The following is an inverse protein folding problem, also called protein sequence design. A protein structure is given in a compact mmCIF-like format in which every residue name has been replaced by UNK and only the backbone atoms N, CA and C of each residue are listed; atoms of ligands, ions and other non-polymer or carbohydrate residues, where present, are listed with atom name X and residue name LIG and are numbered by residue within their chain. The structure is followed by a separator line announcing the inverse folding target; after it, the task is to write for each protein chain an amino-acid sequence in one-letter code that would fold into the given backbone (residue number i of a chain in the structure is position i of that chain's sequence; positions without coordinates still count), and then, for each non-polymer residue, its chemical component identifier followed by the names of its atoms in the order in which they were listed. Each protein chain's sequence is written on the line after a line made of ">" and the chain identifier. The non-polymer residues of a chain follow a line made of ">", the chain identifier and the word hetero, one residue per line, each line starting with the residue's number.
data_IF_382604557117
#
_entry.id   IF_382604557117
#
_cell.length_a   1.000
_cell.length_b   1.000
_cell.length_c   1.000
_cell.angle_alpha   90.00
_cell.angle_beta   90.00
_cell.angle_gamma   90.00
#
_symmetry.space_group_name_H-M   'P 1'
#
loop_
_entity.id
_entity.type
_entity.pdbx_description
1 polymer ?
#
# COMPACT_ATOMS: atom_id res chain seq x y z
N UNK A 1 -11.13 18.40 16.89
CA UNK A 1 -10.53 17.05 15.95
C UNK A 1 -11.20 16.87 14.16
N UNK A 2 -12.73 16.81 14.40
CA UNK A 2 -13.76 16.66 13.25
C UNK A 2 -12.95 17.79 12.26
N UNK A 3 -12.62 18.87 12.34
CA UNK A 3 -11.78 19.29 11.52
C UNK A 3 -10.84 19.19 11.10
N UNK A 4 -10.03 18.76 11.80
CA UNK A 4 -8.46 17.96 11.61
C UNK A 4 -8.73 17.27 10.66
N UNK A 5 -9.81 16.51 11.43
CA UNK A 5 -10.05 15.24 10.04
C UNK A 5 -10.53 15.81 8.62
N UNK A 6 -11.40 16.80 8.40
CA UNK A 6 -11.76 16.83 7.29
C UNK A 6 -10.69 17.77 6.39
N UNK A 7 -9.66 17.98 7.05
CA UNK A 7 -8.37 18.82 6.64
C UNK A 7 -7.13 17.72 6.09
N UNK A 8 -7.20 16.48 7.24
CA UNK A 8 -6.25 15.40 6.60
C UNK A 8 -6.83 14.73 5.16
N UNK A 9 -8.12 14.27 5.08
CA UNK A 9 -9.08 13.76 4.44
C UNK A 9 -8.81 14.80 2.75
N UNK A 10 -8.92 15.85 2.98
CA UNK A 10 -8.88 17.04 1.69
C UNK A 10 -7.32 17.16 1.33
N UNK A 11 -6.41 16.99 2.04
CA UNK A 11 -5.40 17.07 2.16
C UNK A 11 -4.48 15.47 0.94
N UNK A 12 -5.45 14.55 1.75
CA UNK A 12 -4.88 13.06 1.44
C UNK A 12 -5.38 13.06 0.14
N UNK A 13 -6.57 13.64 -0.19
CA UNK A 13 -7.24 13.18 -1.57
C UNK A 13 -6.67 14.44 -2.74
N UNK A 14 -5.94 15.39 -2.65
CA UNK A 14 -5.00 16.11 -3.24
C UNK A 14 -3.98 15.69 -3.24
N UNK A 15 -3.35 14.71 -2.66
CA UNK A 15 -1.66 14.12 -2.52
C UNK A 15 -1.98 13.14 -4.01
N UNK A 16 -3.14 12.15 -3.59
CA UNK A 16 -3.60 11.02 -4.22
C UNK A 16 -4.11 11.17 -5.53
N UNK A 17 -4.43 12.50 -6.03
CA UNK A 17 -4.92 13.30 -7.56
C UNK A 17 -3.68 13.44 -7.77
N UNK A 18 -2.98 14.39 -7.58
CA UNK A 18 -1.57 14.92 -8.16
C UNK A 18 -0.67 14.18 -7.90
N UNK A 19 -0.60 12.73 -7.27
CA UNK A 19 0.73 11.71 -7.00
C UNK A 19 1.32 11.60 -8.27
N UNK A 20 2.70 11.59 -8.54
CA UNK A 20 3.38 11.08 -9.98
C UNK A 20 2.83 9.89 -10.51
N UNK A 21 2.45 8.56 -10.20
CA UNK A 21 2.06 8.25 -10.41
C UNK A 21 0.61 7.80 -10.91
N UNK A 22 -0.23 8.38 -10.41
CA UNK A 22 -1.93 8.65 -10.70
C UNK A 22 -2.07 9.21 -12.53
N UNK A 23 -0.59 9.84 -12.82
CA UNK A 23 -0.64 10.46 -14.33
C UNK A 23 0.51 9.96 -15.24
N UNK A 24 1.21 8.45 -14.60
CA UNK A 24 2.21 7.76 -15.35
C UNK A 24 1.75 6.98 -16.50
N UNK A 25 0.51 7.30 -16.58
CA UNK A 25 -0.19 6.40 -17.95
C UNK A 25 -0.60 7.02 -18.90
N UNK A 26 0.14 6.85 -20.20
CA UNK A 26 -0.36 7.83 -21.04
C UNK A 26 -1.34 7.21 -22.19
N UNK A 27 -2.63 7.47 -22.15
CA UNK A 27 -3.11 6.36 -23.54
C UNK A 27 -2.88 7.57 -24.39
N UNK A 28 -3.04 6.27 -25.97
CA UNK A 28 -2.86 6.24 -26.91
C UNK A 28 -4.44 6.98 -27.49
N UNK A 29 -4.35 7.69 -28.60
CA UNK A 29 -5.56 7.70 -29.66
C UNK A 29 -5.15 6.51 -30.90
N UNK A 30 -5.99 6.59 -31.48
CA UNK A 30 -6.33 5.68 -32.85
C UNK A 30 -5.21 5.78 -33.91
N UNK A 31 -4.81 7.29 -33.89
CA UNK A 31 -3.77 7.96 -34.86
C UNK A 31 -2.36 7.68 -34.27
N UNK A 32 -2.30 7.74 -33.02
CA UNK A 32 -1.24 7.76 -32.25
C UNK A 32 -0.76 6.38 -32.01
N UNK A 33 -1.56 5.32 -32.11
CA UNK A 33 -1.29 4.18 -31.97
C UNK A 33 -0.02 3.64 -33.51
N UNK A 34 -1.22 3.77 -34.42
CA UNK A 34 -0.49 3.95 -36.06
C UNK A 34 0.89 4.75 -35.95
N UNK A 35 1.25 5.38 -35.55
CA UNK A 35 2.85 5.72 -35.32
C UNK A 35 3.62 5.28 -34.22
N UNK A 36 3.19 4.50 -33.40
CA UNK A 36 3.66 3.86 -32.10
C UNK A 36 4.60 2.62 -32.50
N UNK A 37 6.07 3.31 -32.08
CA UNK A 37 7.34 3.65 -32.47
C UNK A 37 7.99 2.47 -31.92
N UNK A 38 8.11 1.03 -31.70
CA UNK A 38 8.99 0.05 -30.83
C UNK A 38 10.24 0.22 -30.22
N UNK A 39 10.96 1.50 -30.70
CA UNK A 39 12.28 1.96 -30.17
C UNK A 39 11.97 2.51 -28.98
N UNK A 40 10.76 2.64 -28.57
CA UNK A 40 10.50 3.45 -27.09
C UNK A 40 10.05 2.42 -26.14
N UNK A 41 10.20 0.92 -26.91
CA UNK A 41 9.72 -0.26 -25.79
C UNK A 41 10.93 -0.34 -24.95
N UNK A 42 11.04 -0.90 -24.14
CA UNK A 42 11.80 -1.14 -22.81
C UNK A 42 11.17 -2.70 -22.39
N UNK A 43 11.96 -3.50 -21.77
CA UNK A 43 11.60 -4.38 -21.29
C UNK A 43 11.00 -4.53 -19.63
N UNK A 44 10.48 -4.55 -18.85
CA UNK A 44 9.82 -4.11 -17.43
C UNK A 44 8.85 -3.13 -17.84
N UNK A 45 8.55 -2.43 -18.82
CA UNK A 45 7.46 -1.44 -19.33
C UNK A 45 6.23 -2.17 -18.74
N UNK A 46 5.29 -1.00 -18.25
CA UNK A 46 3.79 -1.83 -18.43
C UNK A 46 2.96 -0.83 -19.53
N UNK A 47 2.13 -1.42 -20.56
CA UNK A 47 1.26 -1.15 -21.34
C UNK A 47 0.00 -1.57 -21.21
N UNK A 48 -0.92 -1.26 -21.64
CA UNK A 48 -2.25 -0.69 -21.83
C UNK A 48 -2.72 -1.23 -23.12
N UNK A 49 -3.68 -2.48 -22.97
CA UNK A 49 -4.14 -3.20 -24.25
C UNK A 49 -5.37 -3.41 -24.26
N UNK A 50 -6.19 -3.32 -25.58
CA UNK A 50 -7.39 -3.78 -25.96
C UNK A 50 -7.24 -5.56 -25.94
N UNK A 51 -8.01 -6.17 -24.89
CA UNK A 51 -8.85 -7.37 -24.97
C UNK A 51 -9.51 -7.42 -25.74
N UNK A 52 -9.67 -8.25 -27.26
CA UNK A 52 -10.96 -8.53 -28.30
C UNK A 52 -11.46 -9.73 -27.63
N UNK A 53 -12.61 -10.17 -27.75
CA UNK A 53 -13.65 -10.67 -26.95
C UNK A 53 -13.77 -12.24 -27.32
N UNK A 54 -12.86 -12.26 -28.42
CA UNK A 54 -13.19 -13.52 -29.58
C UNK A 54 -11.16 -14.47 -29.10
N UNK A 55 -10.56 -13.45 -28.84
CA UNK A 55 -9.50 -14.36 -28.33
C UNK A 55 -9.13 -15.32 -26.90
N UNK A 56 -8.34 -16.48 -27.21
CA UNK A 56 -8.87 -17.49 -26.48
C UNK A 56 -8.15 -17.14 -24.98
N UNK A 57 -7.49 -16.01 -24.67
CA UNK A 57 -6.36 -15.49 -23.84
C UNK A 57 -7.09 -15.59 -22.31
N UNK A 58 -6.28 -16.14 -21.33
CA UNK A 58 -7.20 -16.23 -20.09
C UNK A 58 -7.21 -15.03 -19.47
N UNK A 59 -8.56 -15.37 -18.45
CA UNK A 59 -9.28 -14.05 -17.91
C UNK A 59 -8.19 -13.52 -17.26
N UNK A 60 -8.02 -12.20 -17.69
CA UNK A 60 -7.30 -11.09 -16.77
C UNK A 60 -8.67 -10.35 -15.91
N UNK A 61 -8.56 -9.27 -15.20
CA UNK A 61 -9.08 -8.31 -14.07
C UNK A 61 -9.44 -7.60 -15.38
N UNK A 62 -11.01 -7.03 -15.91
CA UNK A 62 -11.16 -6.01 -16.97
C UNK A 62 -11.21 -5.26 -15.97
N UNK A 63 -10.81 -3.92 -16.83
CA UNK A 63 -11.15 -2.50 -16.08
C UNK A 63 -12.13 -1.83 -17.21
N UNK A 64 -12.95 -1.70 -16.80
CA UNK A 64 -14.00 -0.80 -17.54
C UNK A 64 -13.98 0.48 -16.95
N UNK A 65 -13.71 1.59 -18.28
CA UNK A 65 -12.96 3.24 -18.29
C UNK A 65 -14.69 3.59 -18.37
N UNK A 66 -14.93 4.55 -17.54
CA UNK A 66 -16.00 5.26 -18.06
C UNK A 66 -16.06 6.20 -19.42
N UNK A 67 -16.84 5.75 -20.23
CA UNK A 67 -17.43 6.17 -21.57
C UNK A 67 -17.28 7.69 -21.71
N UNK A 68 -16.85 8.43 -22.09
CA UNK A 68 -17.33 9.89 -22.42
C UNK A 68 -18.11 9.68 -23.05
N UNK A 69 -19.39 10.92 -22.79
CA UNK A 69 -20.57 10.73 -23.36
C UNK A 69 -20.35 11.56 -24.83
N UNK A 70 -20.96 11.07 -26.40
CA UNK A 70 -20.90 11.44 -27.33
C UNK A 70 -21.08 10.53 -28.34
N UNK A 71 -22.88 10.28 -28.39
CA UNK A 71 -23.69 9.87 -29.33
C UNK A 71 -23.02 9.18 -30.70
N UNK A 72 -22.34 8.46 -30.82
CA UNK A 72 -21.73 7.66 -32.39
C UNK A 72 -22.09 5.63 -31.49
N UNK A 73 -22.57 5.44 -32.62
CA UNK A 73 -23.25 4.21 -32.72
C UNK A 73 -21.87 2.97 -31.52
N UNK A 74 -22.53 2.19 -30.85
CA UNK A 74 -21.51 1.96 -29.74
C UNK A 74 -20.57 0.98 -30.17
N UNK A 75 -19.34 1.37 -29.86
CA UNK A 75 -18.46 0.13 -30.47
C UNK A 75 -18.11 -0.86 -29.42
N UNK A 76 -18.24 -2.44 -29.84
CA UNK A 76 -18.11 -3.34 -28.83
C UNK A 76 -17.50 -2.80 -27.30
N UNK A 77 -17.41 -2.88 -26.34
CA UNK A 77 -17.10 -2.55 -25.52
C UNK A 77 -15.62 -3.25 -25.01
N UNK A 78 -13.96 -2.69 -25.73
CA UNK A 78 -13.14 -3.70 -25.67
C UNK A 78 -12.70 -3.36 -24.15
N UNK A 79 -12.61 -4.09 -22.95
CA UNK A 79 -12.09 -4.09 -21.66
C UNK A 79 -10.35 -3.85 -22.22
N UNK A 80 -9.95 -3.27 -21.23
CA UNK A 80 -8.53 -2.88 -21.15
C UNK A 80 -7.64 -3.86 -20.19
N UNK A 81 -6.70 -3.82 -20.52
CA UNK A 81 -5.92 -4.91 -19.70
C UNK A 81 -4.28 -4.59 -19.96
N UNK A 82 -4.08 -4.53 -18.38
CA UNK A 82 -3.00 -4.13 -18.33
C UNK A 82 -1.37 -5.33 -18.24
N UNK A 83 0.16 -5.05 -18.66
CA UNK A 83 0.80 -6.00 -18.67
C UNK A 83 2.26 -5.36 -18.58
N UNK A 84 3.05 -5.91 -17.94
CA UNK A 84 4.49 -5.74 -18.17
C UNK A 84 5.56 -6.19 -19.49
N UNK A 85 5.82 -5.77 -19.97
CA UNK A 85 6.64 -5.97 -21.19
C UNK A 85 7.76 -7.46 -20.94
N UNK A 86 7.42 -7.99 -21.78
CA UNK A 86 9.08 -9.25 -21.20
C UNK A 86 9.73 -9.45 -22.36
N UNK A 87 8.83 -8.81 -23.39
CA UNK A 87 10.00 -9.57 -24.81
C UNK A 87 8.96 -8.25 -25.88
N UNK A 88 9.69 -8.07 -26.77
CA UNK A 88 8.84 -7.81 -28.32
C UNK A 88 9.87 -7.88 -29.41
N UNK A 89 8.99 -8.26 -30.43
CA UNK A 89 9.07 -8.36 -31.90
C UNK A 89 9.04 -6.72 -33.14
N UNK A 90 10.01 -6.45 -32.89
CA UNK A 90 10.01 -5.61 -33.93
C UNK A 90 9.62 -5.91 -35.82
N UNK A 91 10.03 -7.05 -36.10
CA UNK A 91 9.46 -7.57 -37.41
C UNK A 91 8.03 -8.02 -37.50
N UNK A 92 7.78 -8.75 -36.34
CA UNK A 92 6.10 -8.85 -36.43
C UNK A 92 5.08 -7.79 -35.74
N UNK A 93 5.78 -7.03 -35.57
CA UNK A 93 5.11 -5.56 -34.57
C UNK A 93 4.32 -6.38 -33.70
N UNK A 94 4.65 -7.05 -32.82
CA UNK A 94 4.03 -7.63 -31.87
C UNK A 94 4.60 -7.38 -30.20
N UNK A 95 4.21 -7.45 -28.92
CA UNK A 95 4.54 -7.83 -27.57
C UNK A 95 4.15 -9.32 -27.18
N UNK A 96 5.05 -9.52 -25.96
CA UNK A 96 4.41 -10.71 -25.20
C UNK A 96 4.58 -9.50 -23.93
N UNK A 97 3.41 -9.44 -23.03
CA UNK A 97 3.33 -8.91 -22.17
C UNK A 97 2.89 -9.77 -20.62
N UNK A 98 3.52 -9.80 -19.55
CA UNK A 98 2.87 -10.77 -18.56
C UNK A 98 1.81 -9.74 -17.49
N UNK A 99 0.76 -10.44 -17.53
CA UNK A 99 -0.31 -10.00 -16.25
C UNK A 99 0.09 -9.32 -15.17
N UNK A 100 -0.30 -7.93 -15.01
CA UNK A 100 -0.23 -7.22 -14.17
C UNK A 100 -1.63 -7.75 -12.79
N UNK A 101 -2.10 -8.87 -13.15
CA UNK A 101 -3.23 -9.39 -12.00
C UNK A 101 -2.85 -10.09 -11.02
N UNK A 102 -2.72 -9.38 -9.58
CA UNK A 102 -2.45 -10.76 -8.58
C UNK A 102 -3.10 -12.06 -8.46
N UNK A 103 -4.35 -12.16 -8.51
CA UNK A 103 -4.94 -13.55 -8.23
C UNK A 103 -4.80 -14.79 -9.39
N UNK A 104 -3.48 -14.47 -10.25
CA UNK A 104 -3.21 -15.33 -11.29
C UNK A 104 -1.98 -16.55 -10.55
N UNK A 105 -2.28 -16.58 -8.96
CA UNK A 105 -1.15 -17.56 -8.40
C UNK A 105 -0.82 -18.99 -8.60
N UNK A 106 -1.41 -19.30 -10.26
CA UNK A 106 -0.97 -20.55 -10.57
C UNK A 106 0.40 -20.41 -11.73
N UNK A 107 1.24 -21.69 -10.96
CA UNK A 107 2.81 -21.85 -11.36
C UNK A 107 3.47 -21.43 -13.17
N UNK A 108 1.83 -21.40 -13.49
CA UNK A 108 2.60 -21.10 -15.08
C UNK A 108 2.08 -19.54 -15.37
N UNK A 109 3.41 -18.86 -15.74
CA UNK A 109 3.17 -17.46 -16.03
C UNK A 109 2.31 -17.45 -17.56
N UNK A 110 1.27 -16.96 -17.44
CA UNK A 110 -0.18 -16.36 -18.33
C UNK A 110 0.77 -15.29 -18.84
N UNK A 111 1.36 -15.65 -20.15
CA UNK A 111 1.89 -14.27 -21.05
C UNK A 111 1.03 -14.28 -22.06
N UNK A 112 0.52 -12.68 -22.16
CA UNK A 112 -0.29 -12.98 -23.33
C UNK A 112 1.03 -12.55 -24.49
N UNK A 113 0.86 -13.60 -24.91
CA UNK A 113 1.44 -13.67 -26.29
C UNK A 113 1.29 -12.49 -27.76
N UNK A 114 2.23 -12.29 -28.74
CA UNK A 114 1.83 -11.59 -30.08
C UNK A 114 0.91 -11.08 -29.58
N UNK A 115 0.90 -9.89 -28.59
CA UNK A 115 -0.40 -8.80 -29.10
C UNK A 115 0.23 -7.61 -29.87
N UNK A 116 -0.64 -7.13 -31.19
CA UNK A 116 -0.15 -6.54 -32.26
C UNK A 116 0.03 -4.74 -31.32
N UNK A 117 1.09 -3.83 -31.96
CA UNK A 117 0.95 -2.45 -31.34
C UNK A 117 -0.23 -2.17 -32.03
N UNK A 118 -1.05 -2.33 -32.68
CA UNK A 118 -2.48 -1.99 -32.88
C UNK A 118 -3.34 -1.95 -31.69
N UNK A 119 -2.93 -2.93 -31.02
CA UNK A 119 -4.33 -3.54 -29.76
C UNK A 119 -3.02 -2.60 -28.33
N UNK A 120 -2.41 -1.91 -28.88
CA UNK A 120 -1.96 -0.99 -27.36
C UNK A 120 -2.38 -0.05 -27.39
N UNK A 121 -3.12 0.40 -26.15
CA UNK A 121 -3.81 1.64 -25.83
C UNK A 121 -3.33 2.51 -25.18
N UNK A 122 -1.93 2.35 -24.51
CA UNK A 122 -1.13 3.46 -23.60
C UNK A 122 -0.30 2.41 -23.05
N UNK A 123 0.89 3.05 -23.00
CA UNK A 123 2.29 3.13 -22.11
C UNK A 123 2.37 3.76 -20.47
N UNK A 124 2.83 3.06 -19.97
CA UNK A 124 3.47 3.86 -19.08
C UNK A 124 4.39 4.92 -18.83
N UNK A 125 4.64 5.88 -17.99
CA UNK A 125 5.85 6.82 -18.37
C UNK A 125 6.72 6.55 -16.99
N UNK A 126 7.69 5.90 -17.00
CA UNK A 126 8.59 5.39 -15.68
C UNK A 126 8.79 6.87 -15.80
N UNK A 127 9.55 7.48 -16.34
CA UNK A 127 10.54 9.23 -15.73
C UNK A 127 9.56 9.63 -15.17
N UNK A 128 8.08 9.38 -15.18
CA UNK A 128 6.98 10.19 -14.18
C UNK A 128 6.95 9.49 -12.83
N UNK A 129 7.53 8.39 -12.75
CA UNK A 129 7.46 7.37 -11.31
C UNK A 129 8.43 8.49 -10.34
N UNK A 130 7.97 9.39 -9.16
CA UNK A 130 9.10 9.64 -8.52
C UNK A 130 7.69 9.38 -7.13
N UNK A 131 8.87 9.45 -6.41
CA UNK A 131 8.13 9.59 -4.73
C UNK A 131 7.71 10.59 -4.61
N UNK A 132 6.48 10.73 -3.59
CA UNK A 132 6.29 12.00 -3.12
C UNK A 132 6.66 12.25 -1.77
N UNK A 133 7.07 11.45 -1.24
CA UNK A 133 7.38 11.21 0.25
C UNK A 133 9.09 10.34 0.30
N UNK A 134 9.20 11.32 1.38
CA UNK A 134 10.52 11.03 2.06
C UNK A 134 10.37 9.01 2.44
N UNK A 135 11.34 8.69 2.73
CA UNK A 135 11.49 7.22 3.03
C UNK A 135 12.32 7.21 4.80
N UNK A 136 11.49 8.17 5.42
CA UNK A 136 11.54 8.13 6.68
C UNK A 136 10.33 7.59 8.12
N UNK A 137 10.70 6.69 8.47
CA UNK A 137 9.73 5.66 9.39
C UNK A 137 8.92 7.32 10.43
N UNK A 138 7.79 6.79 10.92
CA UNK A 138 6.44 7.64 12.12
C UNK A 138 7.93 7.51 13.28
N UNK A 139 8.23 8.73 13.89
CA UNK A 139 8.28 8.77 14.90
C UNK A 139 7.73 8.28 16.17
N UNK A 140 8.81 7.59 17.32
CA UNK A 140 8.12 6.94 18.19
C UNK A 140 8.11 7.71 19.35
N UNK A 141 8.48 8.83 19.58
CA UNK A 141 7.73 9.91 20.55
C UNK A 141 7.48 11.15 19.84
N UNK A 142 6.40 12.39 20.39
CA UNK A 142 5.94 13.47 19.88
C UNK A 142 7.47 14.45 19.87
N UNK A 143 8.54 14.28 20.70
CA UNK A 143 9.98 14.88 20.69
C UNK A 143 10.89 14.44 19.93
N UNK A 144 11.00 13.46 19.40
CA UNK A 144 11.53 12.60 18.07
C UNK A 144 10.93 14.20 16.90
N UNK A 145 11.56 15.12 17.27
CA UNK A 145 10.87 15.76 15.88
C UNK A 145 11.88 15.42 14.67
N UNK A 146 10.85 15.38 13.91
CA UNK A 146 11.72 15.32 12.11
C UNK A 146 12.56 16.33 12.14
N UNK A 147 13.80 16.18 12.35
CA UNK A 147 15.06 16.77 13.05
C UNK A 147 15.72 17.68 12.08
N UNK A 148 15.37 17.67 10.65
CA UNK A 148 16.14 18.62 9.52
C UNK A 148 15.32 19.74 9.00
N UNK A 149 14.32 20.25 9.97
CA UNK A 149 13.93 21.55 9.60
C UNK A 149 13.33 21.51 7.67
N UNK A 150 13.42 20.46 6.79
CA UNK A 150 13.03 20.36 6.27
C UNK A 150 11.73 19.85 5.91
N UNK A 151 10.77 21.09 5.62
CA UNK A 151 9.03 20.80 5.25
C UNK A 151 8.67 19.65 4.43
N UNK A 152 9.33 18.63 4.22
CA UNK A 152 9.04 17.12 3.30
C UNK A 152 7.94 16.28 4.21
N UNK A 153 7.26 15.92 3.34
CA UNK A 153 6.58 14.75 3.89
C UNK A 153 7.05 13.62 3.78
N UNK A 154 6.86 12.91 4.57
CA UNK A 154 7.86 11.49 4.93
C UNK A 154 6.47 10.35 4.63
N UNK A 155 6.79 8.78 4.55
CA UNK A 155 6.48 7.51 5.10
C UNK A 155 5.72 7.77 6.20
N UNK A 156 6.38 8.54 7.31
CA UNK A 156 6.02 8.44 8.59
C UNK A 156 5.03 9.33 8.73
N UNK A 157 4.65 10.14 8.31
CA UNK A 157 2.91 11.02 8.14
C UNK A 157 2.16 9.93 7.88
N UNK A 158 2.16 9.69 7.08
CA UNK A 158 1.07 8.03 6.31
C UNK A 158 0.98 7.43 7.57
N UNK A 159 1.76 6.47 7.85
CA UNK A 159 1.76 5.34 9.13
C UNK A 159 1.32 6.25 10.72
N UNK A 160 1.59 7.32 10.85
CA UNK A 160 0.71 8.18 12.14
C UNK A 160 -0.72 8.61 11.83
N UNK A 161 -1.09 8.78 10.57
CA UNK A 161 -2.17 8.61 10.53
C UNK A 161 -3.37 7.80 10.28
N UNK A 162 -2.68 6.83 9.82
CA UNK A 162 -3.59 5.25 9.86
C UNK A 162 -3.54 4.71 11.53
N UNK A 163 -2.68 5.25 12.15
CA UNK A 163 -2.14 4.60 13.28
C UNK A 163 -3.64 5.52 14.40
N UNK A 164 -3.66 6.45 14.24
CA UNK A 164 -4.65 7.46 14.44
C UNK A 164 -6.09 7.13 14.00
N UNK A 165 -6.28 6.96 12.76
CA UNK A 165 -7.68 5.99 11.99
C UNK A 165 -8.01 4.61 12.93
N UNK A 166 -6.94 3.88 13.28
CA UNK A 166 -7.14 2.40 14.28
C UNK A 166 -7.50 2.89 15.59
N UNK A 167 -6.82 4.48 16.12
CA UNK A 167 -7.38 4.50 17.54
C UNK A 167 -8.46 5.01 17.45
N UNK A 168 -8.98 5.87 16.35
CA UNK A 168 -10.43 6.42 16.22
C UNK A 168 -11.54 5.90 16.31
N UNK A 169 -10.79 4.00 15.59
CA UNK A 169 -12.20 2.88 15.21
C UNK A 169 -12.30 2.13 16.55
N UNK A 170 -11.33 2.30 17.81
CA UNK A 170 -11.27 1.88 18.63
C UNK A 170 -12.09 2.50 19.66
N UNK A 171 -12.16 3.45 19.80
CA UNK A 171 -12.58 4.46 20.68
C UNK A 171 -14.29 5.01 20.41
N UNK A 172 -14.61 4.89 19.06
CA UNK A 172 -16.09 5.33 18.88
C UNK A 172 -17.18 3.99 18.87
N UNK A 173 -16.75 2.84 19.32
CA UNK A 173 -17.39 1.96 20.13
C UNK A 173 -17.63 2.01 21.52
N UNK A 174 -17.11 3.15 22.28
CA UNK A 174 -17.44 3.37 24.02
C UNK A 174 -17.57 4.16 24.10
N UNK A 175 -17.88 5.33 23.25
CA UNK A 175 -18.70 6.72 23.90
C UNK A 175 -19.67 7.50 22.72
N UNK A 176 -21.13 7.45 23.05
CA UNK A 176 -21.93 8.11 22.30
C UNK A 176 -22.01 9.54 21.87
N UNK A 177 -20.91 9.89 22.75
CA UNK A 177 -21.28 11.53 22.63
C UNK A 177 -19.68 11.98 21.58
N UNK A 178 -18.73 11.24 21.39
CA UNK A 178 -17.61 12.24 20.28
C UNK A 178 -17.36 10.98 18.73
N UNK A 179 -18.37 11.46 18.15
CA UNK A 179 -18.51 11.00 16.86
C UNK A 179 -17.69 12.01 15.53
N UNK A 180 -16.70 11.20 15.60
CA UNK A 180 -15.58 11.10 13.91
C UNK A 180 -16.57 10.82 13.47
N UNK A 181 -16.90 11.13 12.20
CA UNK A 181 -17.82 10.27 11.78
C UNK A 181 -16.93 9.26 10.79
N UNK A 182 -17.11 7.47 11.67
CA UNK A 182 -16.50 6.37 11.30
C UNK A 182 -16.09 6.46 9.36
N UNK A 183 -16.75 6.83 9.01
CA UNK A 183 -17.01 6.87 7.15
C UNK A 183 -15.88 7.72 6.84
N UNK A 184 -15.46 8.81 7.92
CA UNK A 184 -14.52 9.82 7.60
C UNK A 184 -12.99 9.42 7.40
N UNK A 185 -13.08 8.45 8.77
CA UNK A 185 -11.97 7.95 9.60
C UNK A 185 -11.63 6.54 8.74
N UNK A 186 -12.32 6.40 7.55
CA UNK A 186 -12.45 4.91 6.82
C UNK A 186 -11.99 5.19 6.00
N UNK A 187 -12.61 6.61 5.10
CA UNK A 187 -11.75 7.13 4.25
C UNK A 187 -10.31 7.54 4.20
N UNK A 188 -10.07 8.32 5.23
CA UNK A 188 -8.41 8.44 5.53
C UNK A 188 -7.30 7.10 5.81
N UNK A 189 -7.87 6.34 6.45
CA UNK A 189 -7.57 5.25 6.19
C UNK A 189 -6.90 4.60 5.21
N UNK A 190 -8.20 4.23 3.98
CA UNK A 190 -8.13 3.61 3.24
C UNK A 190 -7.42 4.48 2.33
N UNK A 191 -7.43 6.01 1.73
CA UNK A 191 -6.29 6.52 1.10
C UNK A 191 -4.88 6.77 1.93
N UNK A 192 -4.72 6.92 3.09
CA UNK A 192 -3.38 6.45 3.80
C UNK A 192 -2.43 4.81 3.38
N UNK A 193 -3.71 4.17 3.34
CA UNK A 193 -3.41 2.81 3.05
C UNK A 193 -2.80 2.28 1.71
N UNK A 194 -3.44 3.23 0.75
CA UNK A 194 -3.10 3.38 -0.68
C UNK A 194 -2.36 3.95 -1.35
N UNK A 195 -1.99 5.18 -0.55
CA UNK A 195 -0.44 5.71 -0.84
C UNK A 195 0.71 5.28 0.13
N UNK A 196 0.31 5.03 1.32
CA UNK A 196 1.35 4.03 1.78
C UNK A 196 1.94 2.74 0.93
N UNK A 197 0.94 2.24 0.48
CA UNK A 197 1.45 0.83 -0.45
C UNK A 197 2.32 1.32 -1.62
N UNK A 198 1.60 2.34 -2.30
CA UNK A 198 1.93 3.05 -3.83
C UNK A 198 3.97 3.45 -3.43
N UNK A 199 3.85 4.32 -2.35
CA UNK A 199 4.80 4.56 -2.11
C UNK A 199 5.94 4.01 -1.57
N UNK A 200 5.91 2.95 -1.00
CA UNK A 200 6.86 1.84 -0.62
C UNK A 200 7.15 1.06 -1.74
N UNK A 201 5.91 0.88 -2.57
CA UNK A 201 6.37 0.03 -4.36
C UNK A 201 7.14 0.78 -4.98
N UNK A 202 7.20 2.14 -5.32
CA UNK A 202 7.77 2.61 -5.71
C UNK A 202 9.63 3.03 -5.07
N UNK A 203 9.57 3.35 -3.76
CA UNK A 203 10.71 3.27 -3.21
C UNK A 203 12.04 1.75 -3.80
N UNK A 204 10.75 0.61 -3.20
CA UNK A 204 12.12 -0.01 -3.92
C UNK A 204 12.08 -0.47 -5.21
N UNK A 205 11.18 0.14 -6.36
CA UNK A 205 11.80 -0.20 -7.80
C UNK A 205 12.52 0.85 -7.89
N UNK A 206 12.61 1.97 -7.42
CA UNK A 206 13.37 3.19 -7.72
C UNK A 206 14.57 3.33 -6.87
N UNK A 207 15.02 1.81 -6.41
CA UNK A 207 16.00 1.91 -5.60
C UNK A 207 16.40 2.61 -4.74
N UNK A 208 15.50 3.30 -4.25
CA UNK A 208 15.47 4.73 -3.17
C UNK A 208 16.08 4.37 -1.84
N UNK A 209 15.99 2.55 -1.35
CA UNK A 209 16.01 2.39 -0.17
C UNK A 209 16.87 2.09 0.09
N UNK A 210 18.08 1.78 -0.81
CA UNK A 210 19.71 1.88 -0.57
C UNK A 210 20.51 2.46 -0.12
N UNK A 211 19.98 3.89 -0.51
CA UNK A 211 19.87 4.90 0.01
C UNK A 211 20.04 5.33 1.48
N UNK A 212 19.45 4.81 2.37
CA UNK A 212 18.90 4.65 3.51
C UNK A 212 19.54 3.44 4.46
N UNK A 213 19.53 3.92 5.38
CA UNK A 213 20.08 2.97 6.24
C UNK A 213 19.48 1.57 6.64
N UNK A 214 20.11 1.03 7.24
CA UNK A 214 19.98 -0.37 7.38
C UNK A 214 18.49 -0.26 8.34
N UNK A 215 18.80 0.00 9.50
CA UNK A 215 18.33 0.46 10.93
C UNK A 215 16.98 1.67 10.28
N UNK A 216 16.79 2.48 9.30
CA UNK A 216 16.00 3.00 8.84
C UNK A 216 14.77 1.97 8.34
N UNK A 217 15.20 1.32 7.22
CA UNK A 217 14.68 -0.15 7.00
C UNK A 217 13.87 -0.96 7.50
N UNK A 218 14.56 -1.58 8.56
CA UNK A 218 14.14 -2.39 10.02
C UNK A 218 12.82 -1.54 10.50
N UNK A 219 13.43 -0.52 10.98
CA UNK A 219 12.18 0.71 11.46
C UNK A 219 11.14 0.61 10.84
N UNK A 220 11.30 0.65 9.66
CA UNK A 220 9.72 1.12 8.62
C UNK A 220 9.09 -0.35 8.85
N UNK A 221 10.08 -1.12 8.14
CA UNK A 221 9.50 -2.82 7.90
C UNK A 221 8.66 -3.13 9.38
N UNK A 222 9.37 -3.22 10.51
CA UNK A 222 8.69 -3.41 11.92
C UNK A 222 7.27 -2.57 12.22
N UNK A 223 6.93 -0.90 11.63
CA UNK A 223 6.04 -0.07 11.82
C UNK A 223 4.91 -0.71 10.68
N UNK A 224 5.55 -0.97 9.50
CA UNK A 224 4.23 -1.91 8.62
C UNK A 224 3.91 -2.94 9.22
N UNK A 225 4.56 -3.87 9.47
CA UNK A 225 4.14 -4.95 10.57
C UNK A 225 3.07 -4.98 11.66
N UNK A 226 3.34 -4.08 12.22
CA UNK A 226 2.40 -3.53 13.82
C UNK A 226 1.06 -3.33 13.16
N UNK A 227 0.78 -2.71 11.71
CA UNK A 227 0.23 -2.06 10.82
C UNK A 227 -0.89 -2.92 9.94
N UNK A 228 -0.14 -3.99 9.22
CA UNK A 228 -0.81 -4.92 8.32
C UNK A 228 -0.80 -6.43 9.20
N UNK A 229 -0.14 -6.36 10.04
CA UNK A 229 -0.13 -8.14 10.37
C UNK A 229 -1.30 -8.35 11.23
N UNK A 230 -2.15 -8.85 11.21
CA UNK A 230 -3.09 -8.92 12.11
C UNK A 230 -2.86 -10.55 13.28
N UNK A 231 -1.64 -11.26 12.44
CA UNK A 231 -1.22 -12.21 13.64
C UNK A 231 -0.85 -12.34 14.71
N UNK A 232 -0.50 -10.97 15.42
CA UNK A 232 -0.49 -10.52 16.60
C UNK A 232 -0.78 -10.74 18.07
N UNK A 233 -2.13 -11.73 17.50
CA UNK A 233 -3.01 -12.06 18.80
C UNK A 233 -2.56 -13.52 18.92
N UNK A 234 -1.52 -14.19 17.98
CA UNK A 234 -1.58 -15.77 18.25
C UNK A 234 -0.42 -15.75 19.98
N UNK A 235 0.26 -15.08 19.81
CA UNK A 235 1.53 -14.87 20.98
C UNK A 235 0.60 -14.48 22.24
N UNK A 236 -0.41 -13.77 22.45
CA UNK A 236 -0.87 -13.88 23.96
C UNK A 236 -2.55 -14.64 23.82
N UNK A 237 -2.52 -15.62 22.99
CA UNK A 237 -3.36 -16.55 23.28
C UNK A 237 -2.43 -17.79 24.36
N UNK A 238 -1.24 -17.85 24.55
CA UNK A 238 -0.49 -18.92 25.76
C UNK A 238 -0.58 -18.26 26.93
N UNK A 239 -1.57 -17.34 27.26
CA UNK A 239 -1.76 -16.86 28.77
C UNK A 239 -3.28 -17.71 28.85
N UNK A 240 -3.02 -18.60 29.46
CA UNK A 240 -4.44 -19.73 29.41
C UNK A 240 -5.35 -19.63 30.56
N UNK A 241 -5.54 -18.03 31.05
CA UNK A 241 -5.84 -18.50 32.67
C UNK A 241 -7.24 -17.42 32.26
N UNK A 242 -7.59 -16.91 31.76
CA UNK A 242 -9.18 -16.59 31.27
C UNK A 242 -10.08 -16.67 30.14
N UNK A 243 -10.86 -17.12 29.90
CA UNK A 243 -11.89 -17.65 29.13
C UNK A 243 -13.11 -16.48 29.06
N UNK A 244 -13.03 -15.09 29.71
CA UNK A 244 -13.70 -14.19 30.02
C UNK A 244 -13.08 -12.82 28.67
N UNK A 245 -11.98 -13.05 29.27
CA UNK A 245 -10.68 -12.36 28.22
C UNK A 245 -10.93 -12.63 26.79
N UNK A 246 -11.04 -14.03 26.48
CA UNK A 246 -10.38 -14.13 25.24
C UNK A 246 -11.52 -13.69 24.01
N UNK A 247 -13.08 -13.20 24.62
CA UNK A 247 -14.15 -13.27 23.61
C UNK A 247 -14.20 -11.49 23.05
N UNK A 248 -13.17 -10.80 24.46
CA UNK A 248 -12.96 -9.48 23.91
C UNK A 248 -11.38 -9.15 23.33
N UNK A 249 -11.22 -10.00 22.94
CA UNK A 249 -9.29 -10.12 22.93
C UNK A 249 -10.22 -9.84 20.71
N UNK A 250 -10.67 -10.88 20.83
CA UNK A 250 -11.39 -11.30 19.41
C UNK A 250 -12.35 -10.42 18.21
N UNK A 251 -12.47 -9.21 19.31
CA UNK A 251 -13.56 -8.20 18.30
C UNK A 251 -12.67 -6.81 18.56
N UNK A 252 -11.19 -7.05 19.05
CA UNK A 252 -10.25 -5.64 18.56
C UNK A 252 -9.06 -6.00 17.71
N UNK A 253 -8.92 -7.62 17.32
CA UNK A 253 -8.28 -7.93 16.12
C UNK A 253 -8.41 -7.23 14.80
N UNK A 254 -9.10 -6.85 14.92
CA UNK A 254 -10.02 -6.27 13.24
C UNK A 254 -9.73 -4.46 12.50
N UNK A 255 -8.57 -4.18 13.74
CA UNK A 255 -9.11 -2.82 14.32
C UNK A 255 -8.55 -1.54 13.19
N UNK A 256 -7.32 -1.91 11.90
CA UNK A 256 -7.47 -1.34 10.73
C UNK A 256 -8.27 -1.79 9.79
N UNK A 257 -7.96 -3.27 9.18
CA UNK A 257 -9.04 -4.05 8.48
C UNK A 257 -10.55 -4.14 8.33
N UNK A 258 -11.15 -3.26 9.48
CA UNK A 258 -12.43 -3.39 9.64
C UNK A 258 -12.72 -1.87 8.95
N UNK A 259 -11.86 -1.33 9.03
CA UNK A 259 -12.28 0.21 8.76
C UNK A 259 -11.86 0.57 6.85
N UNK A 260 -11.31 -0.67 6.68
CA UNK A 260 -10.55 -0.59 5.15
C UNK A 260 -11.42 -1.58 4.33
N UNK A 261 -12.09 -1.04 2.92
CA UNK A 261 -12.39 -1.93 2.41
C UNK A 261 -11.50 -3.12 1.79
N UNK A 262 -12.37 -4.40 2.10
CA UNK A 262 -10.87 -5.29 1.58
C UNK A 262 -10.03 -5.67 0.51
N UNK A 263 -10.42 -5.41 -0.35
CA UNK A 263 -9.97 -5.07 -2.14
C UNK A 263 -8.50 -3.74 -1.88
N UNK A 264 -8.96 -2.84 -1.13
CA UNK A 264 -8.03 -1.63 -0.56
C UNK A 264 -6.89 -2.74 0.14
N UNK A 265 -7.32 -3.14 1.08
CA UNK A 265 -6.53 -3.83 2.07
C UNK A 265 -5.54 -4.58 1.75
N UNK A 266 -5.93 -5.55 0.59
CA UNK A 266 -5.50 -6.82 -0.07
C UNK A 266 -4.73 -6.27 -0.99
N UNK A 267 -4.85 -5.20 -1.92
CA UNK A 267 -4.00 -4.42 -2.80
C UNK A 267 -2.68 -4.01 -1.41
N UNK A 268 -2.94 -3.11 -1.17
CA UNK A 268 -2.05 -2.77 0.01
C UNK A 268 -0.49 -4.08 0.82
N UNK A 269 -1.49 -5.04 1.16
CA UNK A 269 -0.65 -5.87 1.66
C UNK A 269 0.18 -6.75 0.16
N UNK A 270 0.08 -6.87 -0.95
CA UNK A 270 0.25 -7.23 -2.18
C UNK A 270 2.02 -6.20 -2.14
N UNK A 271 1.34 -4.94 -1.56
CA UNK A 271 2.48 -3.72 -2.38
C UNK A 271 3.46 -4.20 -1.52
N UNK A 272 3.33 -4.31 0.20
CA UNK A 272 3.69 -4.37 1.12
C UNK A 272 5.00 -5.69 1.47
N UNK A 273 3.98 -6.60 0.64
CA UNK A 273 4.62 -8.03 1.17
C UNK A 273 5.68 -8.34 1.27
N UNK A 274 6.56 -7.71 0.46
CA UNK A 274 8.59 -7.63 0.59
C UNK A 274 8.99 -6.86 2.16
N UNK A 275 8.28 -6.03 2.25
CA UNK A 275 8.79 -5.34 3.73
C UNK A 275 7.88 -6.18 4.56
N UNK A 276 7.07 -6.53 4.67
CA UNK A 276 6.25 -7.44 5.53
C UNK A 276 6.81 -9.06 5.81
N UNK A 277 7.61 -9.63 4.79
CA UNK A 277 8.18 -10.70 4.98
C UNK A 277 9.17 -10.65 5.60
N UNK A 278 10.09 -9.46 5.18
CA UNK A 278 11.49 -8.66 5.95
C UNK A 278 11.32 -9.03 7.06
N UNK A 279 10.54 -7.84 7.81
CA UNK A 279 9.81 -7.66 9.22
C UNK A 279 9.22 -8.88 9.72
N UNK A 280 8.82 -10.03 9.62
CA UNK A 280 8.80 -11.34 10.38
C UNK A 280 9.75 -12.20 9.95
N UNK A 281 10.73 -12.00 9.13
CA UNK A 281 11.66 -12.72 9.34
C UNK A 281 12.69 -11.90 11.21
N UNK A 282 13.44 -10.50 10.91
CA UNK A 282 13.98 -9.98 11.23
C UNK A 282 13.30 -10.05 12.66
N UNK A 283 11.79 -10.52 13.15
CA UNK A 283 11.06 -10.55 14.29
C UNK A 283 11.58 -11.75 14.70
N UNK A 284 11.72 -13.03 14.00
CA UNK A 284 11.56 -14.09 14.30
C UNK A 284 13.36 -14.63 14.58
N UNK A 285 14.17 -13.88 13.84
CA UNK A 285 15.38 -13.95 14.62
C UNK A 285 16.07 -13.03 15.48
N UNK A 286 15.42 -11.84 15.82
CA UNK A 286 15.31 -11.35 17.49
C UNK A 286 15.04 -12.04 18.44
N UNK A 287 13.54 -12.89 18.09
CA UNK A 287 12.78 -13.87 19.18
C UNK A 287 13.98 -15.22 19.33
N UNK A 288 14.68 -16.03 18.55
CA UNK A 288 15.51 -16.91 18.49
C UNK A 288 16.89 -16.43 19.10
N UNK A 289 17.46 -15.18 19.03
CA UNK A 289 18.36 -14.43 19.77
C UNK A 289 18.21 -14.28 21.04
N UNK A 290 16.98 -14.04 21.70
CA UNK A 290 16.53 -14.27 23.17
C UNK A 290 16.20 -15.19 23.43
N UNK A 291 16.39 -16.44 22.74
CA UNK A 291 16.19 -17.83 23.66
C UNK A 291 17.28 -18.28 23.59
N UNK A 292 18.27 -17.61 23.00
CA UNK A 292 19.80 -18.31 23.12
C UNK A 292 20.73 -17.25 24.63
N UNK A 293 19.96 -16.41 24.54
CA UNK A 293 20.52 -15.58 25.43
C UNK A 293 20.25 -15.77 26.85
N UNK A 294 19.16 -16.06 26.57
CA UNK A 294 18.02 -16.36 28.16
C UNK A 294 18.43 -17.88 28.97
N UNK A 295 19.10 -18.55 28.45
CA UNK A 295 19.57 -20.00 28.74
C UNK A 295 20.21 -20.16 30.65
N UNK A 296 20.52 -19.23 31.13
CA UNK A 296 20.92 -19.39 32.26
C UNK A 296 21.14 -17.86 33.06
N UNK A 297 20.29 -18.25 34.32
CA UNK A 297 20.37 -16.73 35.09
C UNK A 297 19.30 -15.97 34.92
N UNK A 298 18.16 -16.12 35.83
CA UNK A 298 17.79 -14.70 36.91
C UNK A 298 16.51 -14.00 35.38
N UNK A 299 15.36 -14.15 35.62
CA UNK A 299 14.24 -12.97 35.87
C UNK A 299 14.48 -11.65 35.34
N UNK A 300 15.02 -10.94 34.41
CA UNK A 300 15.10 -9.79 34.22
C UNK A 300 14.82 -9.30 33.02
N UNK A 301 13.53 -9.34 32.79
CA UNK A 301 13.04 -9.02 31.92
C UNK A 301 13.24 -7.69 30.78
N UNK A 302 14.48 -7.84 29.79
CA UNK A 302 14.91 -6.74 28.76
C UNK A 302 14.28 -6.64 27.67
N UNK A 303 12.57 -6.85 27.98
CA UNK A 303 11.80 -6.55 27.11
C UNK A 303 12.30 -5.99 25.34
N UNK A 304 12.12 -6.20 24.68
CA UNK A 304 12.24 -5.76 23.62
C UNK A 304 10.64 -4.11 23.33
N UNK A 305 11.36 -3.14 23.55
CA UNK A 305 10.86 -2.30 23.42
C UNK A 305 9.29 -2.12 24.05
N UNK A 306 8.70 -2.78 24.82
CA UNK A 306 7.50 -1.78 25.16
C UNK A 306 7.63 -1.42 26.32
N UNK A 307 7.96 -0.01 25.90
CA UNK A 307 7.70 1.27 26.22
C UNK A 307 6.04 1.12 25.91
N UNK A 308 4.95 1.28 26.81
CA UNK A 308 3.97 2.49 27.28
C UNK A 308 3.16 1.12 27.51
N UNK A 309 3.02 0.74 28.93
CA UNK A 309 1.88 1.08 30.17
C UNK A 309 1.67 2.37 30.45
N UNK A 310 0.34 2.42 29.57
CA UNK A 310 -0.55 3.79 30.30
C UNK A 310 0.48 4.98 30.61
N UNK A 311 0.82 5.63 29.75
CA UNK A 311 1.19 6.95 29.71
C UNK A 311 0.07 7.93 28.94
N UNK A 312 -0.85 8.58 29.50
CA UNK A 312 -2.01 9.44 29.15
C UNK A 312 -2.05 9.74 27.35
N UNK A 313 -2.31 9.20 26.83
CA UNK A 313 -2.55 9.28 25.24
C UNK A 313 -3.44 10.49 25.19
N UNK A 314 -2.28 11.68 24.87
CA UNK A 314 -3.17 12.64 24.56
C UNK A 314 -3.05 12.91 23.05
N UNK A 315 -4.11 13.21 22.26
CA UNK A 315 -4.60 13.23 20.82
C UNK A 315 -3.36 14.21 20.01
N UNK A 316 -2.55 14.27 19.37
CA UNK A 316 -1.88 15.09 18.49
C UNK A 316 -2.32 16.30 18.35
N UNK A 317 -3.73 16.18 18.29
CA UNK A 317 -4.91 17.17 18.06
C UNK A 317 -5.00 18.21 18.91
N UNK A 318 -4.85 17.96 20.26
CA UNK A 318 -5.45 18.47 21.62
C UNK A 318 -4.47 20.12 21.60
N UNK A 319 -3.41 19.70 21.06
CA UNK A 319 -2.48 21.28 21.39
C UNK A 319 -2.94 22.43 21.16
N UNK A 320 -3.91 22.65 20.03
CA UNK A 320 -4.42 24.00 19.97
C UNK A 320 -5.76 24.62 20.19
N UNK A 321 -5.94 23.96 21.49
CA UNK A 321 -7.47 24.61 22.49
C UNK A 321 -6.89 25.75 23.31
N UNK A 322 -6.81 26.98 23.14
CA UNK A 322 -6.91 27.86 24.17
C UNK A 322 -7.95 28.87 23.69
#
# INVERSE_FOLDING_TARGET
>A
EKLAGVCLFHTLSIIDKTHPASSSFVYFDDNEVSKFNTSILEVGMILAFHVKSHSSYTKGIMYTLPQSYGGSKIPKCTSLSFGKVKRFNSIKNTVDLEPMSPNLLKKDTCLYQNIPFPDIAGIEDIAKRKCTFDYVPAPKLVSENFSDGTASLSLGHLILAVRWCREQASTCCKTAHHLINKHLVGAIAEKCTLLLGTEISLHVELMTTKCVSEDVVKKMNQQLLELFDDEEHSMHALDLSSPARADQSRRHSRGLQSLIHEDVWQAAQQQLNGSLVSARYELELAKKSLELSGGDEGVGGLGWGHGVRRSCRRSPFRMFSR
#
